data_IF_531108991587
#
_entry.id   IF_531108991587
#
_cell.length_a   1.000
_cell.length_b   1.000
_cell.length_c   1.000
_cell.angle_alpha   90.00
_cell.angle_beta   90.00
_cell.angle_gamma   90.00
#
_symmetry.space_group_name_H-M   'P 1'
#
loop_
_entity.id
_entity.type
_entity.pdbx_description
1 polymer ?
#
# COMPACT_ATOMS: atom_id res chain seq x y z
N UNK A 1 13.52 -13.00 9.66
CA UNK A 1 12.59 -12.26 10.80
C UNK A 1 10.77 -12.87 10.72
N UNK A 2 10.72 -13.29 11.83
CA UNK A 2 9.09 -13.56 11.67
C UNK A 2 9.02 -12.45 12.80
N UNK A 3 7.86 -11.93 12.24
CA UNK A 3 7.11 -10.93 12.52
C UNK A 3 5.81 -11.30 13.67
N UNK A 4 6.37 -11.07 14.87
CA UNK A 4 5.51 -11.72 15.90
C UNK A 4 4.30 -10.75 16.10
N UNK A 5 3.35 -11.31 15.43
CA UNK A 5 1.74 -10.53 15.82
C UNK A 5 0.97 -11.22 17.16
N UNK A 6 0.37 -9.87 17.58
CA UNK A 6 -0.54 -10.65 18.99
C UNK A 6 -1.67 -11.27 18.46
N UNK A 7 -1.79 -12.36 19.04
CA UNK A 7 -3.05 -13.22 19.01
C UNK A 7 -4.69 -12.93 18.90
N UNK A 8 -5.07 -12.20 18.34
CA UNK A 8 -6.29 -12.61 18.06
C UNK A 8 -7.18 -13.26 18.26
N UNK A 9 -8.48 -13.00 18.71
CA UNK A 9 -9.33 -14.08 18.74
C UNK A 9 -9.92 -14.29 17.83
N UNK A 10 -10.00 -15.70 17.09
CA UNK A 10 -10.16 -16.26 16.02
C UNK A 10 -11.98 -15.67 15.73
N UNK A 11 -11.95 -15.01 14.45
CA UNK A 11 -13.32 -14.62 14.22
C UNK A 11 -14.25 -16.06 14.36
N UNK A 12 -16.07 -15.91 14.45
CA UNK A 12 -16.85 -16.80 14.76
C UNK A 12 -17.03 -17.21 13.09
N UNK A 13 -17.07 -18.61 12.70
CA UNK A 13 -17.24 -18.75 11.46
C UNK A 13 -18.54 -18.58 10.95
N UNK A 14 -19.86 -18.29 11.60
CA UNK A 14 -21.02 -17.79 11.01
C UNK A 14 -20.84 -15.99 10.40
N UNK A 15 -20.09 -15.77 11.36
CA UNK A 15 -19.60 -14.00 11.03
C UNK A 15 -18.69 -14.12 10.15
N UNK A 16 -17.99 -14.72 9.81
CA UNK A 16 -17.21 -14.99 8.18
C UNK A 16 -17.89 -15.38 7.18
N UNK A 17 -18.44 -16.67 7.61
CA UNK A 17 -19.68 -16.92 6.30
C UNK A 17 -20.43 -16.04 5.94
N UNK A 18 -21.16 -15.01 6.53
CA UNK A 18 -21.84 -14.38 6.12
C UNK A 18 -21.29 -12.92 5.44
N UNK A 19 -19.78 -12.71 6.09
CA UNK A 19 -19.27 -11.65 5.39
C UNK A 19 -18.20 -11.71 3.95
N UNK A 20 -18.55 -13.87 4.04
CA UNK A 20 -17.91 -13.90 2.55
C UNK A 20 -18.88 -14.04 1.67
N UNK A 21 -20.47 -14.06 1.83
CA UNK A 21 -21.52 -14.37 0.73
C UNK A 21 -21.55 -12.66 0.23
N UNK A 22 -21.67 -11.75 1.46
CA UNK A 22 -22.07 -10.75 1.22
C UNK A 22 -21.11 -10.33 0.17
N UNK A 23 -19.79 -10.22 0.51
CA UNK A 23 -18.69 -9.56 -0.56
C UNK A 23 -18.69 -10.17 -1.89
N UNK A 24 -18.84 -11.52 -1.97
CA UNK A 24 -18.85 -12.27 -2.89
C UNK A 24 -19.79 -11.77 -3.83
N UNK A 25 -20.78 -11.56 -2.98
CA UNK A 25 -22.47 -10.97 -4.04
C UNK A 25 -22.09 -9.50 -4.44
N UNK A 26 -21.62 -8.47 -3.84
CA UNK A 26 -20.85 -7.41 -3.93
C UNK A 26 -19.83 -7.32 -5.15
N UNK A 27 -19.05 -8.53 -4.80
CA UNK A 27 -17.93 -8.56 -6.10
C UNK A 27 -18.39 -8.43 -7.10
N UNK A 28 -19.04 -9.74 -7.66
CA UNK A 28 -19.69 -10.38 -8.57
C UNK A 28 -20.44 -9.63 -9.28
N UNK A 29 -21.74 -8.90 -8.56
CA UNK A 29 -22.60 -7.42 -9.18
C UNK A 29 -21.51 -6.27 -10.09
N UNK A 30 -20.60 -6.17 -8.99
CA UNK A 30 -19.52 -5.28 -9.94
C UNK A 30 -18.77 -5.35 -10.74
N UNK A 31 -18.01 -6.87 -10.81
CA UNK A 31 -17.77 -7.30 -11.87
C UNK A 31 -18.61 -7.41 -13.24
N UNK A 32 -19.85 -7.78 -12.97
CA UNK A 32 -20.72 -7.83 -13.79
C UNK A 32 -21.10 -6.45 -14.24
N UNK A 33 -20.85 -5.07 -13.65
CA UNK A 33 -21.54 -4.19 -13.92
C UNK A 33 -20.38 -2.96 -14.81
N UNK A 34 -18.88 -3.34 -14.33
CA UNK A 34 -18.04 -2.52 -14.29
C UNK A 34 -17.60 -2.26 -16.02
N UNK A 35 -17.09 -0.83 -15.79
CA UNK A 35 -16.39 -0.86 -16.94
C UNK A 35 -15.02 -0.22 -16.76
N UNK A 36 -14.54 -0.50 -17.29
CA UNK A 36 -12.54 0.11 -17.43
C UNK A 36 -12.52 0.98 -17.42
N UNK A 37 -11.58 1.27 -16.24
CA UNK A 37 -11.58 2.53 -15.51
C UNK A 37 -10.00 3.60 -16.12
N UNK A 38 -10.66 4.72 -16.25
CA UNK A 38 -9.34 5.40 -17.34
C UNK A 38 -8.52 6.32 -16.11
N UNK A 39 -6.95 6.21 -16.53
CA UNK A 39 -6.26 7.12 -15.81
C UNK A 39 -6.62 8.50 -14.93
N UNK A 40 -7.55 9.31 -15.90
CA UNK A 40 -8.38 10.91 -15.29
C UNK A 40 -9.54 10.08 -14.57
N UNK A 41 -10.14 9.10 -14.47
CA UNK A 41 -11.33 8.19 -13.65
C UNK A 41 -10.51 8.23 -12.34
N UNK A 42 -9.53 7.45 -11.91
CA UNK A 42 -8.57 6.89 -11.16
C UNK A 42 -7.92 8.58 -10.59
N UNK A 43 -7.62 9.28 -11.17
CA UNK A 43 -7.01 10.39 -10.71
C UNK A 43 -8.12 11.34 -10.12
N UNK A 44 -8.94 11.73 -10.61
CA UNK A 44 -10.43 12.28 -10.30
C UNK A 44 -11.13 11.71 -8.84
N UNK A 45 -11.04 10.19 -8.54
CA UNK A 45 -11.61 9.64 -7.56
C UNK A 45 -10.66 9.54 -6.19
N UNK A 46 -9.19 9.78 -6.37
CA UNK A 46 -8.39 10.26 -5.52
C UNK A 46 -8.30 11.49 -5.08
N UNK A 47 -8.14 12.20 -5.91
CA UNK A 47 -7.84 13.83 -5.93
C UNK A 47 -9.45 14.51 -5.02
N UNK A 48 -10.52 14.47 -5.84
CA UNK A 48 -11.30 15.24 -5.41
C UNK A 48 -12.08 14.44 -4.43
N UNK A 49 -12.35 13.43 -4.69
CA UNK A 49 -13.09 12.40 -3.39
C UNK A 49 -12.11 12.08 -1.93
N UNK A 50 -11.63 10.87 -1.89
CA UNK A 50 -10.85 10.15 -0.44
C UNK A 50 -9.58 11.82 0.06
N UNK A 51 -8.77 12.12 -1.09
CA UNK A 51 -7.88 13.10 -0.65
C UNK A 51 -8.41 13.82 0.30
N UNK A 52 -9.16 15.55 -0.87
CA UNK A 52 -10.05 16.33 -0.65
C UNK A 52 -10.75 16.23 0.55
N UNK A 53 -11.39 15.33 1.09
CA UNK A 53 -12.09 14.81 2.43
C UNK A 53 -11.06 14.87 3.84
N UNK A 54 -10.10 14.02 3.30
CA UNK A 54 -8.45 14.33 4.21
C UNK A 54 -8.51 15.30 4.65
N UNK A 55 -8.36 16.02 3.16
CA UNK A 55 -7.68 17.44 3.55
C UNK A 55 -8.68 18.44 4.47
N UNK A 56 -9.78 18.41 4.24
CA UNK A 56 -11.19 19.14 4.81
C UNK A 56 -11.02 18.80 6.58
N UNK A 57 -11.29 17.20 6.59
CA UNK A 57 -11.07 16.85 8.16
C UNK A 57 -10.67 17.07 8.75
N UNK A 58 -9.07 17.30 8.72
CA UNK A 58 -7.82 18.37 9.10
C UNK A 58 -7.82 17.14 10.37
N UNK A 59 -7.91 15.70 10.52
CA UNK A 59 -8.35 14.93 11.71
C UNK A 59 -6.45 15.45 12.33
N UNK A 60 -5.42 15.56 11.75
CA UNK A 60 -3.92 15.50 12.94
C UNK A 60 -4.04 16.46 13.64
N UNK A 61 -4.86 17.46 13.42
CA UNK A 61 -5.00 18.89 14.39
C UNK A 61 -5.75 18.92 15.67
N UNK A 62 -6.55 17.84 15.57
CA UNK A 62 -7.25 17.09 16.52
C UNK A 62 -6.67 15.69 17.38
N UNK A 63 -5.50 15.46 16.94
CA UNK A 63 -4.86 14.14 17.93
C UNK A 63 -4.13 14.64 18.40
N UNK A 64 -3.94 13.75 19.54
CA UNK A 64 -2.89 15.21 20.62
C UNK A 64 -1.67 14.61 20.36
N UNK A 65 -0.70 13.35 19.32
CA UNK A 65 0.48 13.14 19.04
C UNK A 65 0.29 12.02 17.72
N UNK A 66 1.45 11.99 17.56
CA UNK A 66 1.44 11.26 15.80
C UNK A 66 0.73 9.85 15.95
N UNK A 67 0.62 8.87 17.08
CA UNK A 67 0.48 7.57 17.45
C UNK A 67 -1.12 7.75 17.32
N UNK A 68 -1.57 8.61 18.01
CA UNK A 68 -3.12 8.76 18.06
C UNK A 68 -3.54 9.11 16.88
N UNK A 69 -3.12 9.84 16.09
CA UNK A 69 -3.31 10.12 14.51
C UNK A 69 -3.48 9.15 13.63
N UNK A 70 -1.96 8.19 13.85
CA UNK A 70 -2.18 7.38 12.80
C UNK A 70 -2.97 5.85 13.34
N UNK A 71 -3.34 5.96 14.49
CA UNK A 71 -4.03 4.70 14.84
C UNK A 71 -5.40 4.29 15.00
N UNK A 72 -6.05 6.40 15.15
CA UNK A 72 -7.09 6.57 15.38
C UNK A 72 -7.89 6.31 16.42
N UNK A 73 -9.29 6.26 17.09
CA UNK A 73 -10.19 6.02 18.16
C UNK A 73 -10.93 5.09 17.76
N UNK A 74 -10.45 4.57 16.66
CA UNK A 74 -12.52 3.69 16.78
C UNK A 74 -12.19 2.58 17.10
N UNK A 75 -12.68 1.82 17.79
CA UNK A 75 -12.46 0.72 18.71
C UNK A 75 -13.79 -0.28 18.29
N UNK A 76 -14.72 0.30 16.96
CA UNK A 76 -15.28 -0.76 16.51
C UNK A 76 -14.76 -1.99 15.99
N UNK A 77 -15.27 -3.44 16.19
CA UNK A 77 -14.78 -4.86 16.04
C UNK A 77 -15.28 -4.92 14.93
N UNK A 78 -14.26 -5.22 13.94
CA UNK A 78 -13.98 -5.69 12.60
C UNK A 78 -13.45 -7.36 12.40
N UNK A 79 -13.58 -7.62 11.10
CA UNK A 79 -13.27 -9.23 10.61
C UNK A 79 -11.81 -8.48 9.82
N UNK A 80 -10.71 -9.34 10.22
CA UNK A 80 -9.72 -8.68 8.90
C UNK A 80 -8.79 -10.18 8.96
N UNK A 81 -7.80 -10.24 8.45
CA UNK A 81 -6.99 -11.05 8.73
C UNK A 81 -5.27 -10.51 9.11
N UNK A 82 -4.96 -11.78 10.17
CA UNK A 82 -3.86 -11.56 10.73
C UNK A 82 -3.12 -12.55 10.59
N UNK A 83 -1.63 -12.82 10.09
CA UNK A 83 -0.88 -13.66 10.14
C UNK A 83 -1.70 -14.90 9.05
N UNK A 84 -2.28 -14.78 8.36
CA UNK A 84 -2.85 -15.56 7.62
C UNK A 84 -4.24 -16.04 8.47
N UNK A 85 -4.81 -15.79 9.53
CA UNK A 85 -5.99 -15.93 10.16
C UNK A 85 -6.64 -15.20 10.10
N UNK A 86 -8.11 -15.58 9.94
CA UNK A 86 -9.16 -14.21 10.06
C UNK A 86 -9.68 -14.35 11.52
N UNK A 87 -9.41 -13.20 12.02
CA UNK A 87 -9.59 -12.83 13.19
C UNK A 87 -10.33 -11.51 13.44
N UNK A 88 -11.44 -11.51 14.66
CA UNK A 88 -11.86 -10.36 15.30
C UNK A 88 -11.14 -9.46 15.96
N UNK A 89 -10.93 -8.04 15.57
CA UNK A 89 -9.96 -7.39 16.34
C UNK A 89 -10.63 -5.97 16.24
N UNK A 90 -10.37 -5.11 17.52
CA UNK A 90 -11.09 -3.66 17.65
C UNK A 90 -10.01 -3.07 15.84
N UNK A 91 -10.74 -2.13 15.53
CA UNK A 91 -10.26 -1.08 14.23
C UNK A 91 -8.92 -0.47 14.38
N UNK A 92 -8.84 -0.06 16.03
CA UNK A 92 -7.85 0.85 15.91
C UNK A 92 -6.52 -0.15 16.25
N UNK A 93 -6.94 -1.46 16.96
CA UNK A 93 -6.05 -2.29 16.91
C UNK A 93 -4.82 -2.97 15.99
N UNK A 94 -6.07 -2.94 14.92
CA UNK A 94 -5.65 -3.83 13.46
C UNK A 94 -4.67 -2.63 12.61
N UNK A 95 -5.43 -1.49 13.23
CA UNK A 95 -4.00 0.12 12.33
C UNK A 95 -2.30 -0.48 13.01
N UNK A 96 -2.28 -0.21 14.49
CA UNK A 96 -1.51 -0.56 15.24
C UNK A 96 -0.69 -1.41 15.22
N UNK A 97 -1.38 -2.65 15.20
CA UNK A 97 -0.83 -4.25 14.32
C UNK A 97 -0.45 -3.71 13.03
N UNK A 98 -0.94 -3.41 11.93
CA UNK A 98 -0.42 -3.66 10.67
C UNK A 98 0.67 -2.29 9.85
N UNK A 99 0.86 -1.12 10.84
CA UNK A 99 1.55 -0.22 10.75
C UNK A 99 3.06 -0.55 11.53
N UNK A 100 2.87 -1.22 12.71
CA UNK A 100 3.94 -2.33 13.08
C UNK A 100 4.80 -3.34 11.80
N UNK A 101 4.19 -4.03 11.29
CA UNK A 101 4.08 -4.44 10.73
C UNK A 101 4.73 -4.36 9.71
N UNK A 102 4.38 -3.06 8.90
CA UNK A 102 4.76 -2.44 7.80
C UNK A 102 6.03 -2.10 7.85
N UNK A 103 5.76 -1.08 8.90
CA UNK A 103 6.89 -0.58 9.58
C UNK A 103 8.30 -1.81 9.29
N UNK A 104 7.93 -2.62 10.47
CA UNK A 104 9.39 -3.58 10.34
C UNK A 104 9.71 -4.18 9.13
N UNK A 105 8.60 -4.40 8.19
CA UNK A 105 8.90 -4.85 6.95
C UNK A 105 9.72 -3.99 6.50
N UNK A 106 9.64 -3.11 5.84
CA UNK A 106 10.08 -2.10 5.29
C UNK A 106 11.54 -1.86 6.05
N UNK A 107 11.74 -1.56 6.81
CA UNK A 107 12.86 -1.95 8.21
C UNK A 107 14.20 -2.93 7.27
N UNK A 108 13.38 -4.16 7.53
CA UNK A 108 14.22 -5.08 7.64
C UNK A 108 14.95 -5.48 6.11
N UNK A 109 13.86 -4.93 5.47
CA UNK A 109 14.24 -4.62 3.30
C UNK A 109 14.62 -3.49 3.02
N UNK A 110 14.74 -2.70 3.80
CA UNK A 110 15.80 -1.19 3.30
C UNK A 110 17.54 -1.65 3.82
N UNK A 111 18.11 -1.06 2.68
CA UNK A 111 19.62 -0.89 2.57
C UNK A 111 19.94 0.28 3.82
N UNK A 112 20.82 -0.52 4.79
CA UNK A 112 21.65 0.63 5.94
C UNK A 112 21.88 1.92 5.52
N UNK A 113 21.33 3.30 6.37
CA UNK A 113 21.08 4.39 6.34
C UNK A 113 20.88 5.23 4.56
N UNK A 114 20.53 4.34 3.80
CA UNK A 114 19.45 4.90 2.98
C UNK A 114 18.20 5.88 2.85
N UNK A 115 18.13 6.71 2.24
CA UNK A 115 16.72 7.41 2.57
C UNK A 115 15.51 6.42 1.94
N UNK A 116 14.52 6.86 2.34
CA UNK A 116 13.21 5.76 1.84
C UNK A 116 12.24 6.24 1.66
N UNK A 117 11.95 5.87 -0.06
CA UNK A 117 11.18 7.11 -1.04
C UNK A 117 9.56 6.24 -0.69
N UNK A 118 8.35 6.61 -0.69
CA UNK A 118 7.29 5.99 -0.73
C UNK A 118 6.61 6.27 -2.52
N UNK A 119 6.00 5.86 -2.90
CA UNK A 119 5.65 6.10 -4.58
C UNK A 119 4.09 5.73 -4.37
N UNK A 120 3.21 6.73 -4.59
CA UNK A 120 1.94 6.75 -4.23
C UNK A 120 1.50 6.70 -2.55
N UNK A 121 2.12 7.56 -1.59
CA UNK A 121 2.31 8.15 -0.50
C UNK A 121 0.92 8.28 -0.02
N UNK A 122 -0.15 9.02 -0.88
CA UNK A 122 -1.20 9.59 -0.51
C UNK A 122 -0.92 10.52 0.93
N UNK A 123 -1.73 10.29 1.80
CA UNK A 123 -1.11 11.43 2.83
C UNK A 123 -0.39 11.36 3.82
N UNK A 124 0.90 10.33 3.02
CA UNK A 124 1.69 9.54 3.97
C UNK A 124 1.76 8.95 5.02
N UNK A 125 0.86 8.62 5.57
CA UNK A 125 0.51 7.47 6.80
C UNK A 125 1.41 6.44 6.85
N UNK A 126 2.39 6.19 6.05
CA UNK A 126 3.23 4.97 6.28
C UNK A 126 4.60 5.34 6.19
N UNK A 127 4.64 6.50 5.77
CA UNK A 127 6.06 6.83 6.01
C UNK A 127 6.08 7.89 7.71
N UNK A 128 5.27 8.43 7.87
CA UNK A 128 4.55 8.99 9.26
C UNK A 128 4.42 7.90 10.68
N UNK A 129 4.22 6.50 10.06
CA UNK A 129 4.46 5.40 11.04
C UNK A 129 6.06 5.30 11.28
N UNK A 130 6.80 5.12 10.01
CA UNK A 130 8.31 4.78 9.92
C UNK A 130 8.92 5.86 10.91
N UNK A 131 8.85 7.06 10.65
CA UNK A 131 8.89 8.60 11.30
C UNK A 131 8.65 7.98 13.05
N UNK A 132 7.24 7.74 13.09
CA UNK A 132 6.62 7.08 14.62
C UNK A 132 7.39 6.00 15.48
N UNK A 133 8.06 5.22 14.08
CA UNK A 133 8.97 3.83 15.23
C UNK A 133 10.12 4.02 14.96
N UNK A 134 10.51 5.60 14.93
CA UNK A 134 11.71 6.17 15.51
C UNK A 134 12.94 5.93 14.06
N UNK A 135 12.26 5.13 12.99
CA UNK A 135 13.05 5.26 12.18
C UNK A 135 14.11 6.09 11.59
N UNK A 136 15.99 5.91 11.50
CA UNK A 136 16.62 6.91 11.45
C UNK A 136 16.48 7.32 9.91
N UNK A 137 17.07 8.46 9.52
CA UNK A 137 17.50 9.49 8.10
C UNK A 137 16.13 9.82 7.63
N UNK A 138 15.74 9.98 6.20
CA UNK A 138 14.84 10.80 5.63
C UNK A 138 14.10 10.28 5.15
N UNK A 139 12.67 10.86 4.95
CA UNK A 139 11.86 9.77 4.58
C UNK A 139 11.02 11.07 2.68
N UNK A 140 10.90 9.90 1.98
CA UNK A 140 10.36 11.01 1.18
C UNK A 140 8.76 10.31 0.22
N UNK A 141 7.59 11.22 0.13
CA UNK A 141 6.76 10.64 -0.45
C UNK A 141 6.15 11.44 -1.96
N UNK A 142 5.80 10.50 -2.65
CA UNK A 142 5.36 11.33 -3.76
C UNK A 142 3.88 10.72 -4.58
N UNK A 143 2.98 11.78 -4.65
CA UNK A 143 1.75 11.47 -5.37
C UNK A 143 1.14 11.90 -6.36
N UNK A 144 0.13 11.40 -7.19
CA UNK A 144 -0.61 11.86 -8.26
C UNK A 144 -1.42 13.22 -7.35
N UNK A 145 -1.94 13.14 -6.12
CA UNK A 145 -2.76 13.94 -5.41
C UNK A 145 -2.41 15.09 -4.85
N UNK A 146 -2.34 16.66 -5.75
CA UNK A 146 -2.22 17.67 -4.47
C UNK A 146 -3.00 17.61 -3.35
N UNK A 147 -3.94 16.77 -2.99
CA UNK A 147 -4.79 17.42 -1.64
C UNK A 147 -3.93 16.16 -1.14
N UNK A 148 -3.40 15.20 -1.35
CA UNK A 148 -2.56 14.31 -0.68
C UNK A 148 -1.51 14.79 0.03
N UNK A 149 -0.75 15.47 -0.69
CA UNK A 149 0.45 15.86 -0.51
C UNK A 149 0.59 16.93 0.50
N UNK A 150 -0.60 18.20 -0.03
CA UNK A 150 -1.06 18.95 0.85
C UNK A 150 -1.25 18.40 2.59
N UNK A 151 -2.06 17.66 2.59
CA UNK A 151 -2.43 16.76 4.01
C UNK A 151 -1.16 15.83 4.58
N UNK A 152 -0.07 15.67 3.38
CA UNK A 152 0.79 14.97 4.23
C UNK A 152 2.25 16.00 5.15
N UNK A 153 2.20 17.00 4.00
CA UNK A 153 3.01 17.86 4.70
C UNK A 153 2.73 19.00 5.56
N UNK A 154 1.46 19.40 6.06
CA UNK A 154 0.66 20.09 6.91
C UNK A 154 0.34 18.99 8.15
N UNK A 155 0.50 17.31 7.84
CA UNK A 155 0.83 16.10 9.22
C UNK A 155 2.13 16.57 9.54
N UNK A 156 2.78 16.43 8.66
CA UNK A 156 4.29 16.31 8.92
C UNK A 156 4.60 17.73 9.70
N UNK A 157 4.75 18.95 9.51
CA UNK A 157 4.70 20.17 10.50
C UNK A 157 4.10 20.14 11.63
N UNK A 158 2.91 19.74 11.42
CA UNK A 158 1.75 19.23 12.75
C UNK A 158 2.59 18.63 13.85
N UNK A 159 3.82 17.73 13.65
CA UNK A 159 4.05 16.77 14.27
C UNK A 159 5.39 16.80 13.91
N UNK A 160 6.28 18.07 14.02
CA UNK A 160 8.03 18.44 14.03
C UNK A 160 8.35 17.22 13.51
N UNK A 161 7.94 17.12 11.91
CA UNK A 161 9.02 16.22 10.70
C UNK A 161 9.25 17.23 9.30
N UNK A 162 8.72 17.99 9.35
CA UNK A 162 9.35 18.62 8.32
C UNK A 162 10.13 18.50 7.38
N UNK A 163 11.75 18.99 8.95
CA UNK A 163 13.03 18.91 8.27
C UNK A 163 13.56 17.44 8.05
N UNK A 164 12.69 16.32 8.07
CA UNK A 164 12.66 14.78 7.84
C UNK A 164 11.99 14.34 6.76
N UNK A 165 10.99 14.76 6.54
CA UNK A 165 10.13 14.24 5.47
C UNK A 165 10.04 15.51 4.10
N UNK A 166 9.53 14.87 3.00
CA UNK A 166 9.52 16.11 2.00
C UNK A 166 8.31 15.11 1.32
N UNK A 167 7.60 15.82 0.74
CA UNK A 167 6.42 15.31 -0.02
C UNK A 167 6.40 15.78 -1.59
N UNK A 168 5.93 15.24 -2.48
CA UNK A 168 6.06 15.73 -3.93
C UNK A 168 5.27 15.14 -4.59
N UNK A 169 4.70 16.07 -6.33
CA UNK A 169 3.63 15.37 -7.04
C UNK A 169 4.90 14.39 -7.96
N UNK A 170 4.03 13.12 -8.32
CA UNK A 170 4.56 12.39 -9.12
C UNK A 170 3.25 11.74 -10.21
N UNK A 171 3.40 11.85 -11.49
CA UNK A 171 2.22 10.70 -12.26
C UNK A 171 3.62 9.42 -12.20
N UNK A 172 2.85 8.13 -11.95
CA UNK A 172 3.84 7.16 -12.02
C UNK A 172 4.17 6.49 -13.47
N UNK A 173 3.03 7.44 -14.76
CA UNK A 173 3.21 6.77 -15.93
C UNK A 173 4.00 8.09 -16.85
N UNK A 174 4.24 8.78 -16.26
CA UNK A 174 4.65 9.75 -17.16
C UNK A 174 6.60 9.35 -16.82
N UNK A 175 6.98 9.19 -17.87
CA UNK A 175 8.35 8.62 -18.53
C UNK A 175 9.40 10.00 -17.70
N UNK A 176 8.90 10.86 -18.22
CA UNK A 176 10.47 12.09 -17.97
C UNK A 176 9.66 13.03 -16.52
N UNK A 177 8.70 12.60 -15.86
CA UNK A 177 8.73 12.98 -14.50
C UNK A 177 9.12 13.61 -13.40
N UNK A 178 9.81 14.18 -13.30
CA UNK A 178 11.07 15.30 -12.61
C UNK A 178 11.14 14.47 -11.55
N UNK A 179 10.25 13.73 -10.55
CA UNK A 179 10.01 13.62 -9.47
C UNK A 179 10.47 12.25 -9.53
N UNK A 180 11.16 11.52 -10.56
CA UNK A 180 11.94 10.13 -10.35
C UNK A 180 13.50 10.15 -10.42
N UNK A 181 13.84 11.41 -10.51
CA UNK A 181 15.22 11.62 -9.70
C UNK A 181 15.64 11.39 -8.54
N UNK A 182 14.80 11.58 -7.88
CA UNK A 182 14.63 11.80 -6.32
C UNK A 182 14.49 10.06 -5.50
N UNK A 183 14.18 9.19 -6.67
CA UNK A 183 14.60 7.91 -6.17
C UNK A 183 16.17 7.24 -6.25
N UNK A 184 16.66 7.82 -7.40
CA UNK A 184 18.41 7.24 -7.61
C UNK A 184 19.30 6.94 -6.14
N UNK A 185 19.75 5.80 -6.34
CA UNK A 185 20.43 5.24 -5.03
C UNK A 185 19.60 4.89 -3.67
N UNK A 186 18.64 5.07 -3.54
CA UNK A 186 17.53 4.84 -2.71
C UNK A 186 16.58 3.82 -2.76
N UNK A 187 15.77 3.47 -1.19
CA UNK A 187 14.86 2.33 -0.91
C UNK A 187 13.49 2.80 -1.40
N UNK A 188 13.13 2.56 -1.96
CA UNK A 188 11.71 3.08 -2.87
C UNK A 188 10.47 1.56 -2.54
N UNK A 189 9.89 1.74 -2.03
CA UNK A 189 8.65 1.41 -1.61
C UNK A 189 7.25 1.95 -2.05
N UNK A 190 6.18 0.67 -2.50
CA UNK A 190 4.83 1.25 -3.43
C UNK A 190 3.90 0.35 -2.14
N UNK A 191 2.64 0.73 -1.83
CA UNK A 191 2.16 0.29 -0.90
C UNK A 191 0.27 0.19 -1.62
N UNK A 192 -0.19 -0.32 -2.31
CA UNK A 192 -2.08 -0.67 -2.73
C UNK A 192 -1.98 0.60 -3.52
N UNK A 193 -0.98 1.01 -4.31
CA UNK A 193 -0.78 2.47 -5.05
C UNK A 193 -0.55 1.72 -6.92
N UNK A 194 0.69 1.17 -7.08
CA UNK A 194 0.07 0.46 -8.32
C UNK A 194 -0.99 -0.21 -8.53
N UNK A 195 -1.87 -1.00 -7.97
CA UNK A 195 -2.97 -1.59 -8.33
C UNK A 195 -3.81 -0.36 -9.17
N UNK A 196 -3.58 0.67 -8.49
CA UNK A 196 -4.53 1.89 -9.63
C UNK A 196 -4.44 2.03 -11.07
N UNK A 197 -2.98 1.36 -11.53
CA UNK A 197 -2.22 1.81 -12.70
C UNK A 197 -2.73 0.31 -13.94
N UNK A 198 -3.72 -0.22 -13.97
CA UNK A 198 -4.12 -0.97 -14.60
C UNK A 198 -3.36 -1.55 -15.70
N UNK A 199 -3.48 -0.27 -16.14
CA UNK A 199 -2.44 -0.77 -18.09
C UNK A 199 -1.12 -0.08 -17.87
N UNK A 200 -0.54 0.12 -17.21
CA UNK A 200 0.84 0.92 -17.31
C UNK A 200 2.29 0.92 -16.30
N UNK A 201 1.08 -0.61 -15.99
CA UNK A 201 2.44 -1.24 -14.92
C UNK A 201 3.92 -1.57 -15.29
N UNK A 202 4.18 -1.88 -16.79
CA UNK A 202 5.39 -2.48 -17.33
C UNK A 202 5.97 -0.53 -17.81
N UNK A 203 5.27 0.50 -17.59
CA UNK A 203 5.69 2.02 -18.12
C UNK A 203 6.31 2.42 -16.48
N UNK A 204 5.26 1.92 -15.40
CA UNK A 204 5.41 2.44 -14.21
C UNK A 204 6.91 2.00 -14.05
N UNK A 205 7.54 0.38 -14.03
CA UNK A 205 8.23 -0.60 -13.73
C UNK A 205 9.41 0.33 -14.48
N UNK A 206 9.49 0.72 -15.67
CA UNK A 206 10.26 0.84 -16.46
C UNK A 206 11.55 1.97 -15.86
N UNK A 207 10.28 3.03 -15.48
CA UNK A 207 10.10 4.53 -14.70
C UNK A 207 10.83 4.66 -13.64
N UNK A 208 10.74 3.30 -12.77
CA UNK A 208 11.26 2.76 -11.75
C UNK A 208 13.07 2.81 -11.95
N UNK A 209 13.29 1.24 -12.87
CA UNK A 209 14.60 0.85 -13.00
C UNK A 209 15.28 2.04 -13.83
N UNK A 210 14.86 2.92 -14.53
CA UNK A 210 15.17 3.84 -15.25
C UNK A 210 16.51 4.91 -14.26
N UNK A 211 15.78 4.75 -13.00
CA UNK A 211 16.06 5.91 -12.26
C UNK A 211 17.19 5.28 -11.27
N UNK A 212 17.66 4.34 -11.58
CA UNK A 212 18.41 3.16 -10.58
C UNK A 212 18.26 3.44 -8.96
N UNK A 213 17.16 3.42 -8.58
CA UNK A 213 17.23 2.81 -7.09
C UNK A 213 17.89 1.70 -6.47
N UNK A 214 18.10 1.98 -5.42
CA UNK A 214 18.89 0.49 -4.91
C UNK A 214 18.49 -0.47 -4.39
N UNK A 215 16.91 -0.61 -4.43
CA UNK A 215 16.15 -1.70 -3.80
C UNK A 215 14.27 -0.81 -3.76
N UNK A 216 13.74 -1.52 -4.47
CA UNK A 216 12.60 -1.51 -4.65
C UNK A 216 11.17 -2.66 -3.89
N UNK A 217 10.55 -2.30 -2.98
CA UNK A 217 9.66 -3.35 -2.58
C UNK A 217 8.18 -2.70 -3.18
N UNK A 218 7.75 -3.14 -3.63
CA UNK A 218 6.41 -3.74 -4.13
C UNK A 218 5.08 -4.29 -3.25
N UNK A 219 4.18 -3.96 -2.58
CA UNK A 219 3.72 -4.27 -1.69
C UNK A 219 1.91 -3.94 -2.31
N UNK A 220 1.27 -4.83 -3.45
CA UNK A 220 -0.07 -5.04 -4.08
C UNK A 220 -0.91 -6.03 -4.23
N UNK A 221 -2.37 -5.94 -4.11
CA UNK A 221 -3.06 -6.83 -4.33
C UNK A 221 -2.64 -6.98 -5.59
N UNK A 222 -2.77 -8.61 -6.03
CA UNK A 222 -2.61 -9.27 -7.51
C UNK A 222 -4.18 -10.19 -7.94
N UNK A 223 -4.03 -11.04 -8.75
CA UNK A 223 -4.32 -12.24 -9.11
C UNK A 223 -3.52 -13.22 -9.12
N UNK A 224 -2.05 -12.91 -9.70
CA UNK A 224 -1.24 -13.48 -10.15
C UNK A 224 -0.79 -14.89 -9.16
N UNK A 225 -0.69 -14.63 -8.27
CA UNK A 225 -0.24 -15.05 -6.82
C UNK A 225 -1.54 -16.01 -6.27
N UNK A 226 -2.71 -15.53 -6.31
CA UNK A 226 -4.12 -16.90 -6.03
C UNK A 226 -4.40 -17.96 -6.68
N UNK A 227 -4.61 -18.54 -5.62
CA UNK A 227 -5.20 -20.24 -5.89
C UNK A 227 -6.37 -20.51 -5.99
N UNK A 228 -7.60 -19.96 -6.90
CA UNK A 228 -8.96 -19.78 -6.93
C UNK A 228 -9.77 -20.53 -6.75
N UNK A 229 -9.55 -22.15 -6.77
CA UNK A 229 -9.78 -23.27 -6.18
C UNK A 229 -9.70 -23.51 -4.15
N UNK A 230 -9.16 -22.53 -3.81
CA UNK A 230 -9.42 -22.03 -2.27
C UNK A 230 -10.22 -21.22 -2.00
N UNK A 231 -11.47 -20.86 -1.31
CA UNK A 231 -12.57 -19.95 -1.47
C UNK A 231 -12.11 -18.84 -1.11
N UNK A 232 -11.20 -18.42 0.34
CA UNK A 232 -10.92 -16.62 0.12
C UNK A 232 -9.96 -16.22 -1.18
N UNK A 233 -8.97 -17.10 -1.49
CA UNK A 233 -8.18 -16.61 -2.54
C UNK A 233 -9.39 -16.55 -4.37
N UNK A 234 -10.42 -17.54 -4.11
CA UNK A 234 -11.64 -16.75 -5.05
C UNK A 234 -12.11 -15.63 -5.00
N UNK A 235 -12.40 -15.52 -3.46
CA UNK A 235 -13.05 -14.32 -3.28
C UNK A 235 -12.20 -12.64 -3.06
N UNK A 236 -11.08 -13.25 -3.08
CA UNK A 236 -9.42 -12.24 -3.59
C UNK A 236 -9.61 -11.75 -4.64
N UNK A 237 -9.70 -12.65 -5.69
CA UNK A 237 -9.68 -13.14 -7.40
C UNK A 237 -10.63 -12.05 -7.78
N UNK A 238 -12.14 -12.23 -7.36
CA UNK A 238 -13.82 -11.48 -7.96
C UNK A 238 -13.13 -10.70 -7.72
N UNK A 239 -12.70 -10.06 -6.23
CA UNK A 239 -12.81 -8.49 -6.05
C UNK A 239 -11.69 -7.76 -6.59
N UNK A 240 -10.28 -8.14 -6.99
CA UNK A 240 -9.09 -7.26 -7.58
C UNK A 240 -9.96 -7.25 -9.09
N UNK A 241 -10.62 -8.20 -9.49
CA UNK A 241 -11.02 -8.01 -11.24
C UNK A 241 -12.07 -7.07 -10.97
N UNK A 242 -12.91 -6.90 -10.06
CA UNK A 242 -14.00 -6.33 -9.85
C UNK A 242 -13.72 -4.72 -9.37
N UNK A 243 -12.59 -4.45 -9.03
CA UNK A 243 -11.76 -3.11 -8.89
C UNK A 243 -11.37 -2.73 -10.18
N UNK A 244 -10.61 -3.66 -11.11
CA UNK A 244 -10.30 -3.41 -12.08
C UNK A 244 -8.73 -2.89 -12.13
N UNK A 245 -8.56 -3.55 -10.83
CA UNK A 245 -6.88 -3.54 -10.09
C UNK A 245 -6.08 -3.53 -11.34
N UNK A 246 -4.70 -3.23 -11.34
CA UNK A 246 -3.78 -4.08 -12.12
C UNK A 246 -3.25 -5.63 -11.70
N UNK A 247 -3.14 -6.85 -12.21
CA UNK A 247 -3.16 -8.18 -11.80
C UNK A 247 -1.68 -8.41 -12.82
N UNK A 248 -0.75 -8.01 -13.41
CA UNK A 248 0.77 -7.74 -13.91
C UNK A 248 1.95 -7.57 -13.70
N UNK A 249 1.88 -7.15 -12.21
CA UNK A 249 2.87 -6.63 -11.41
C UNK A 249 4.11 -7.13 -11.23
N UNK A 250 3.34 -8.81 -10.74
CA UNK A 250 4.57 -9.90 -10.75
C UNK A 250 5.15 -10.26 -11.90
N UNK A 251 4.42 -10.74 -12.86
CA UNK A 251 5.32 -11.13 -14.30
C UNK A 251 5.68 -10.17 -15.07
N UNK A 252 5.44 -9.00 -14.35
CA UNK A 252 6.21 -7.94 -15.69
C UNK A 252 7.45 -7.93 -14.54
N UNK A 253 7.36 -7.94 -13.52
CA UNK A 253 9.01 -8.24 -12.22
C UNK A 253 10.26 -9.37 -13.08
N UNK A 254 8.78 -10.56 -12.66
CA UNK A 254 9.89 -11.96 -13.62
C UNK A 254 10.11 -11.78 -14.54
N UNK A 255 9.80 -11.18 -15.98
CA UNK A 255 10.26 -10.78 -17.25
C UNK A 255 11.72 -9.86 -16.88
N UNK A 256 11.23 -8.60 -15.95
CA UNK A 256 12.81 -7.82 -15.94
C UNK A 256 14.19 -8.85 -15.37
N UNK A 257 13.67 -9.74 -14.30
CA UNK A 257 14.45 -10.28 -13.63
C UNK A 257 14.98 -11.69 -14.83
N UNK A 258 14.06 -11.90 -15.57
CA UNK A 258 14.23 -12.92 -16.52
C UNK A 258 15.36 -12.57 -17.72
N UNK A 259 15.38 -10.90 -17.94
CA UNK A 259 16.53 -10.69 -19.06
C UNK A 259 17.83 -9.85 -18.43
N UNK A 260 17.84 -10.24 -16.97
CA UNK A 260 18.83 -9.88 -16.09
C UNK A 260 19.47 -8.27 -16.00
N UNK A 261 18.42 -7.76 -15.87
CA UNK A 261 18.32 -6.08 -15.63
C UNK A 261 17.82 -6.10 -14.10
N UNK A 262 17.41 -7.02 -13.46
CA UNK A 262 17.21 -6.90 -12.05
C UNK A 262 16.97 -8.12 -11.11
N UNK A 263 17.84 -8.16 -9.97
CA UNK A 263 17.44 -9.40 -9.11
C UNK A 263 16.67 -9.20 -8.12
N UNK A 264 15.49 -10.70 -8.57
CA UNK A 264 14.18 -10.49 -6.97
C UNK A 264 14.87 -11.26 -6.29
N UNK A 265 14.84 -10.63 -4.49
CA UNK A 265 15.42 -11.17 -3.30
C UNK A 265 14.25 -11.48 -2.76
N UNK A 266 13.08 -11.36 -2.53
CA UNK A 266 11.97 -12.24 -1.51
C UNK A 266 10.69 -11.59 -2.50
N UNK A 267 9.76 -12.43 -2.47
CA UNK A 267 8.40 -12.60 -2.88
C UNK A 267 7.46 -13.28 -1.94
N UNK A 268 6.58 -12.75 -1.35
CA UNK A 268 5.41 -13.72 -0.42
C UNK A 268 4.02 -12.84 -0.21
N UNK A 269 2.83 -13.16 0.29
CA UNK A 269 2.08 -12.90 0.69
C UNK A 269 2.07 -11.87 2.25
N UNK A 270 1.52 -10.86 2.45
CA UNK A 270 1.49 -9.97 3.36
C UNK A 270 0.64 -11.01 4.44
N UNK A 271 1.18 -10.60 5.85
CA UNK A 271 0.78 -11.49 6.76
C UNK A 271 -0.63 -10.73 7.03
N UNK A 272 -1.24 -9.35 6.92
CA UNK A 272 -2.36 -9.07 7.32
C UNK A 272 -3.16 -8.35 5.83
N UNK A 273 -4.86 -8.31 5.88
CA UNK A 273 -5.36 -7.78 5.21
C UNK A 273 -6.32 -7.12 6.32
N UNK A 274 -6.84 -5.90 5.53
CA UNK A 274 -8.01 -5.03 6.17
C UNK A 274 -9.04 -5.74 6.40
N UNK A 275 -9.16 -6.41 5.65
CA UNK A 275 -10.71 -7.85 5.12
C UNK A 275 -10.32 -8.82 4.46
N UNK A 276 -11.41 -9.67 4.26
CA UNK A 276 -10.89 -11.47 4.41
C UNK A 276 -10.51 -11.14 2.75
N UNK A 277 -10.58 -10.27 1.73
CA UNK A 277 -10.72 -10.24 0.51
C UNK A 277 -9.72 -9.21 -0.15
N UNK A 278 -9.01 -8.22 0.59
CA UNK A 278 -8.16 -7.81 0.43
C UNK A 278 -6.86 -7.74 0.73
N UNK A 279 -6.02 -9.10 0.24
CA UNK A 279 -4.94 -9.70 0.26
C UNK A 279 -3.81 -8.90 -0.33
N UNK A 280 -2.69 -8.34 -0.10
CA UNK A 280 -1.59 -7.69 -0.56
C UNK A 280 -0.63 -9.06 -0.56
N UNK A 281 0.12 -8.85 -1.71
CA UNK A 281 1.90 -9.50 -1.74
C UNK A 281 2.89 -8.64 -1.97
N UNK A 282 3.66 -9.10 -1.41
CA UNK A 282 5.18 -8.15 -1.64
C UNK A 282 6.30 -9.06 -2.51
N UNK A 283 6.68 -7.96 -3.97
CA UNK A 283 7.97 -8.26 -3.93
C UNK A 283 9.04 -7.48 -3.90
N UNK A 284 10.13 -7.89 -3.70
CA UNK A 284 11.30 -7.15 -3.59
C UNK A 284 12.37 -7.53 -4.87
N UNK A 285 12.80 -6.44 -5.24
CA UNK A 285 14.21 -6.94 -6.13
C UNK A 285 15.03 -5.30 -5.96
N UNK A 286 16.15 -5.76 -6.56
CA UNK A 286 17.28 -4.64 -6.83
C UNK A 286 17.89 -4.49 -8.70
N UNK A 287 18.10 -3.27 -8.87
CA UNK A 287 18.68 -3.88 -10.43
C UNK A 287 20.17 -3.99 -10.33
N UNK A 288 20.39 -4.94 -11.52
CA UNK A 288 21.48 -5.54 -11.51
C UNK A 288 22.71 -4.83 -12.19
#
# INVERSE_FOLDING_TARGET
MELEFPKPPPARPASVARLYLQDLARSSARLLLRHARTHDQVTAEYHSGRWHQTLEDRAWLRAPDLCAFLVGTNTSVRIAKVDGRIVQIPTNEYYRLRLRALTDLIAAQATDGSEIVELGCGAGYNLLSLAAAGRPGRLAGFDISENAIEAARATAERFGLADRMRFGLIDLTEAHHPSFRQIAGKTVFTYFAIEQVPRAVEDVLENILGHRPTRVIHMEPTTELLEPWKPLDLLNYIYVKSMDYQTRLFTAVERLAASGRIRILARRRLPWAPTIHNDGFMVTWEPS
#
